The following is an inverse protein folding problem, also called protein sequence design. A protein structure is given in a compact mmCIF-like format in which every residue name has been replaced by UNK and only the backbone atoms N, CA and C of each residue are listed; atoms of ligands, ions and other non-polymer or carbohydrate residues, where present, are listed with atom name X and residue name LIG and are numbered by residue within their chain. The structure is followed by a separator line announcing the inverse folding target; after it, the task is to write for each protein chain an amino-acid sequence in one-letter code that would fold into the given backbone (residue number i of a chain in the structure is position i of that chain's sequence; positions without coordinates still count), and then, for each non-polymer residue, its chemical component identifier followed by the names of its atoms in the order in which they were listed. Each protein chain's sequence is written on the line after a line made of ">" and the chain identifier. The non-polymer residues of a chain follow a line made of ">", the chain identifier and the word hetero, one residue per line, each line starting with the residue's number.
data_IF_638173187994
#
_entry.id   IF_638173187994
#
_cell.length_a   1.000
_cell.length_b   1.000
_cell.length_c   1.000
_cell.angle_alpha   90.00
_cell.angle_beta   90.00
_cell.angle_gamma   90.00
#
_symmetry.space_group_name_H-M   'P 1'
#
loop_
_entity.id
_entity.type
_entity.pdbx_description
1 polymer ?
#
# COMPACT_ATOMS: atom_id res chain seq x y z
N UNK A 1 -5.47 11.00 7.11
CA UNK A 1 -6.00 12.32 7.65
C UNK A 1 -4.52 13.49 7.19
N UNK A 2 -4.56 14.45 6.64
CA UNK A 2 -3.73 15.42 5.77
C UNK A 2 -3.28 17.09 6.83
N UNK A 3 -4.03 17.35 7.78
CA UNK A 3 -3.51 18.24 8.18
C UNK A 3 -3.11 18.11 9.85
N UNK A 4 -4.34 17.35 10.77
CA UNK A 4 -3.86 16.75 11.89
C UNK A 4 -3.34 15.48 11.97
N UNK A 5 -3.15 14.77 13.26
CA UNK A 5 -2.91 13.13 13.09
C UNK A 5 -4.30 13.04 13.36
N UNK A 6 -4.90 13.14 14.99
CA UNK A 6 -5.89 13.11 15.21
C UNK A 6 -6.04 11.75 16.31
N UNK A 7 -7.19 11.38 15.90
CA UNK A 7 -7.36 9.73 17.26
C UNK A 7 -5.99 8.65 17.09
N UNK A 8 -5.53 8.71 15.85
CA UNK A 8 -4.37 7.89 15.46
C UNK A 8 -3.31 7.89 16.35
N UNK A 9 -3.23 8.88 16.85
CA UNK A 9 -2.07 9.47 17.87
C UNK A 9 -2.04 8.71 19.15
N UNK A 10 -3.46 7.59 19.40
CA UNK A 10 -3.36 6.85 20.54
C UNK A 10 -2.84 5.24 19.57
N UNK A 11 -2.07 4.82 20.67
CA UNK A 11 -0.86 3.75 20.22
C UNK A 11 -2.16 2.63 20.53
N UNK A 12 -2.77 2.34 21.34
CA UNK A 12 -3.70 1.47 21.00
C UNK A 12 -4.44 1.13 19.84
N UNK A 13 -4.87 2.35 19.50
CA UNK A 13 -5.70 2.55 18.00
C UNK A 13 -4.62 2.20 16.79
N UNK A 14 -3.45 2.32 16.84
CA UNK A 14 -2.54 2.27 15.77
C UNK A 14 -2.17 0.54 16.20
N UNK A 15 -1.35 -0.09 17.55
CA UNK A 15 -1.20 -1.93 17.19
C UNK A 15 -2.71 -2.42 16.52
N UNK A 16 -3.46 -1.88 17.22
CA UNK A 16 -4.97 -2.37 16.46
C UNK A 16 -4.87 -2.74 15.18
N UNK A 17 -4.61 -1.61 14.24
CA UNK A 17 -4.87 -1.39 12.62
C UNK A 17 -3.68 -2.34 12.34
N UNK A 18 -2.30 -2.23 12.70
CA UNK A 18 -1.25 -2.99 12.43
C UNK A 18 -1.64 -4.55 12.22
N UNK A 19 -2.66 -5.18 13.48
CA UNK A 19 -2.51 -6.30 13.94
C UNK A 19 -3.95 -6.58 12.65
N UNK A 20 -4.69 -6.12 12.24
CA UNK A 20 -5.81 -6.65 11.17
C UNK A 20 -5.38 -7.29 10.30
N UNK A 21 -4.20 -7.51 9.67
CA UNK A 21 -3.84 -7.87 8.20
C UNK A 21 -3.29 -9.08 8.44
N UNK A 22 -3.75 -10.54 8.21
CA UNK A 22 -2.57 -11.66 7.90
C UNK A 22 -2.00 -11.91 6.90
N UNK A 23 -2.17 -11.40 5.64
CA UNK A 23 -1.77 -11.69 4.55
C UNK A 23 -1.00 -10.67 3.36
N UNK A 24 -1.50 -9.34 4.15
CA UNK A 24 -0.92 -7.93 3.31
C UNK A 24 -1.78 -6.53 4.19
N UNK A 25 -0.71 -5.89 4.16
CA UNK A 25 -1.07 -4.37 4.94
C UNK A 25 -0.74 -3.35 3.89
N UNK A 26 -1.86 -2.78 3.38
CA UNK A 26 -1.56 -1.24 2.04
C UNK A 26 -2.15 -0.20 3.25
N UNK A 27 -0.75 0.89 3.36
CA UNK A 27 -1.36 1.88 4.17
C UNK A 27 -0.96 2.98 3.56
N UNK A 28 -2.35 3.69 3.07
CA UNK A 28 -2.18 5.22 2.57
C UNK A 28 -2.77 6.03 3.25
N UNK A 29 -1.45 6.80 3.38
CA UNK A 29 -1.45 8.32 3.90
C UNK A 29 -0.80 8.95 3.76
N UNK A 30 -0.16 10.63 4.55
CA UNK A 30 0.87 11.44 4.46
C UNK A 30 1.85 11.22 5.11
N UNK A 31 2.69 10.53 4.66
CA UNK A 31 3.52 10.18 5.81
C UNK A 31 4.80 11.09 6.20
N UNK A 32 4.66 12.25 5.69
CA UNK A 32 5.20 13.68 6.61
C UNK A 32 4.95 13.86 7.63
N UNK A 33 2.98 13.95 7.56
CA UNK A 33 2.49 13.81 8.94
C UNK A 33 2.33 13.37 10.22
N UNK A 34 2.82 11.79 9.63
CA UNK A 34 3.06 10.97 10.57
C UNK A 34 4.42 10.65 11.19
N UNK A 35 5.45 11.32 10.30
CA UNK A 35 6.74 10.99 10.92
C UNK A 35 6.82 12.33 12.04
N UNK A 36 6.47 13.32 12.27
CA UNK A 36 6.13 14.61 13.29
C UNK A 36 5.77 13.64 14.26
N UNK A 37 4.82 12.53 14.50
CA UNK A 37 4.33 12.06 15.46
C UNK A 37 5.81 11.20 16.04
N UNK A 38 5.60 11.39 17.51
CA UNK A 38 6.91 10.26 18.60
C UNK A 38 6.29 9.20 18.51
N UNK A 39 5.09 9.06 18.97
CA UNK A 39 4.58 7.87 19.24
C UNK A 39 4.15 7.07 18.44
N UNK A 40 4.10 7.56 16.93
CA UNK A 40 4.42 6.35 15.40
C UNK A 40 5.35 6.07 15.17
N UNK A 41 6.44 6.91 15.33
CA UNK A 41 7.91 7.11 15.05
C UNK A 41 8.46 4.89 15.09
N UNK A 42 7.97 4.27 16.06
CA UNK A 42 8.36 2.96 15.63
C UNK A 42 7.94 2.01 14.49
N UNK A 43 7.03 2.28 14.79
CA UNK A 43 5.81 1.60 13.16
C UNK A 43 6.32 2.46 12.18
N UNK A 44 6.50 3.85 11.78
CA UNK A 44 6.76 4.55 10.75
C UNK A 44 8.40 3.93 10.16
N UNK A 45 9.29 3.91 11.20
CA UNK A 45 10.37 3.34 10.46
C UNK A 45 10.65 2.38 10.01
N UNK A 46 9.91 1.25 10.74
CA UNK A 46 9.46 -0.11 9.96
C UNK A 46 9.09 -0.05 8.72
N UNK A 47 7.61 1.02 8.35
CA UNK A 47 7.25 1.19 6.82
C UNK A 47 7.92 2.23 6.15
N UNK A 48 8.90 2.81 6.79
CA UNK A 48 9.60 3.78 5.63
C UNK A 48 11.03 2.96 5.17
N UNK A 49 11.44 1.82 5.24
CA UNK A 49 12.71 0.96 5.21
C UNK A 49 11.35 0.39 3.43
N UNK A 50 10.72 0.58 3.41
CA UNK A 50 9.65 0.43 2.18
C UNK A 50 9.86 1.21 1.02
N UNK A 51 9.56 0.91 0.19
CA UNK A 51 9.54 2.50 -1.01
C UNK A 51 7.58 2.54 -0.42
N UNK A 52 8.21 3.97 -0.32
CA UNK A 52 6.57 4.85 -0.26
C UNK A 52 5.33 4.51 -1.17
N UNK A 53 5.73 4.66 -2.52
CA UNK A 53 5.32 4.65 -3.94
C UNK A 53 4.65 2.93 -4.14
N UNK A 54 3.28 2.84 -4.61
CA UNK A 54 2.81 1.88 -4.70
C UNK A 54 3.40 1.18 -5.91
N UNK A 55 4.24 -0.28 -5.52
CA UNK A 55 4.48 -1.09 -6.64
C UNK A 55 3.69 -2.65 -7.18
N UNK A 56 2.94 -2.62 -8.17
CA UNK A 56 1.71 -3.41 -8.58
C UNK A 56 2.59 -4.45 -9.92
N UNK A 57 2.30 -5.46 -10.08
CA UNK A 57 2.70 -6.38 -10.85
C UNK A 57 1.07 -7.19 -11.62
N UNK A 58 1.16 -6.45 -12.74
CA UNK A 58 -0.24 -6.14 -13.85
C UNK A 58 -0.20 -7.46 -13.90
N UNK A 59 0.47 -8.29 -14.44
CA UNK A 59 0.94 -9.85 -15.21
C UNK A 59 0.36 -10.44 -14.59
N UNK A 60 0.43 -10.81 -13.08
CA UNK A 60 0.64 -11.57 -11.92
C UNK A 60 -0.66 -11.65 -11.43
N UNK A 61 -1.31 -12.65 -11.85
CA UNK A 61 -3.06 -12.84 -11.27
C UNK A 61 -2.98 -13.59 -9.92
N UNK A 62 -3.91 -13.44 -9.04
CA UNK A 62 -4.75 -14.53 -8.25
C UNK A 62 -5.45 -15.24 -8.15
N UNK A 63 -4.80 -16.71 -7.93
CA UNK A 63 -3.60 -16.20 -6.44
C UNK A 63 -2.24 -16.80 -7.47
N UNK A 64 -1.32 -16.36 -6.45
CA UNK A 64 0.34 -16.66 -6.96
C UNK A 64 0.83 -17.37 -6.73
N UNK A 65 1.76 -18.45 -7.05
CA UNK A 65 2.95 -19.43 -6.37
C UNK A 65 3.60 -18.49 -5.94
N UNK A 66 4.38 -17.15 -6.38
CA UNK A 66 5.69 -16.57 -6.03
C UNK A 66 5.49 -16.42 -4.58
N UNK A 67 6.47 -16.70 -4.10
CA UNK A 67 7.24 -16.35 -2.53
C UNK A 67 7.83 -15.03 -2.15
N UNK A 68 7.51 -14.77 -0.93
CA UNK A 68 8.10 -13.59 -0.58
C UNK A 68 9.48 -13.96 -0.53
N UNK A 69 9.72 -12.56 -1.34
CA UNK A 69 11.29 -11.87 -1.82
C UNK A 69 11.53 -12.71 -2.88
N UNK A 70 11.26 -13.29 -3.83
CA UNK A 70 11.22 -13.48 -5.19
C UNK A 70 11.14 -12.56 -6.14
N UNK A 71 12.34 -12.37 -7.20
CA UNK A 71 11.98 -10.82 -8.01
C UNK A 71 11.06 -11.51 -8.71
N UNK A 72 10.40 -9.88 -8.98
CA UNK A 72 9.09 -9.50 -9.96
C UNK A 72 9.37 -8.22 -10.75
N UNK A 73 8.86 -8.47 -11.85
CA UNK A 73 9.17 -6.70 -12.28
C UNK A 73 7.95 -6.11 -12.05
N UNK A 74 8.12 -4.99 -11.02
CA UNK A 74 6.88 -4.33 -10.45
C UNK A 74 6.81 -2.67 -11.20
N UNK A 75 5.67 -2.41 -11.29
CA UNK A 75 4.88 -1.30 -11.96
C UNK A 75 5.16 -0.32 -10.47
N UNK A 76 5.81 0.77 -10.87
CA UNK A 76 5.48 1.80 -9.63
C UNK A 76 4.61 2.27 -9.87
N UNK A 77 3.84 3.03 -9.07
CA UNK A 77 2.88 4.00 -9.08
C UNK A 77 2.98 5.37 -8.01
N UNK A 78 3.40 6.40 -8.77
CA UNK A 78 4.30 7.82 -8.30
C UNK A 78 2.83 8.14 -8.10
N UNK A 79 1.85 8.33 -8.60
CA UNK A 79 0.32 9.00 -8.82
C UNK A 79 -1.05 8.67 -8.84
N UNK A 80 -1.72 9.01 -8.57
CA UNK A 80 -2.98 8.76 -8.19
C UNK A 80 -3.96 8.55 -9.40
N UNK A 81 -3.55 9.25 -10.48
CA UNK A 81 -3.76 8.83 -11.79
C UNK A 81 -3.59 8.04 -12.49
N UNK A 82 -1.95 7.32 -12.62
CA UNK A 82 -1.54 6.27 -12.92
C UNK A 82 -2.09 5.03 -12.56
N UNK A 83 -2.67 5.26 -11.37
CA UNK A 83 -2.96 4.03 -10.39
C UNK A 83 -4.62 3.68 -11.19
N UNK A 84 -5.01 5.15 -11.09
CA UNK A 84 -6.51 4.69 -12.15
C UNK A 84 -6.86 4.43 -13.30
N UNK A 85 -5.54 4.80 -14.43
CA UNK A 85 -5.41 4.60 -15.53
C UNK A 85 -5.15 3.00 -15.51
N UNK A 86 -4.21 2.30 -14.61
CA UNK A 86 -3.60 1.26 -14.96
C UNK A 86 -5.42 0.35 -14.33
N UNK A 87 -6.00 0.60 -13.55
CA UNK A 87 -7.16 -0.32 -13.49
C UNK A 87 -8.03 -0.10 -14.10
N UNK A 88 -7.99 1.05 -15.31
CA UNK A 88 -9.49 1.14 -16.08
C UNK A 88 -8.90 -0.10 -16.76
N UNK A 89 -7.37 0.07 -17.55
CA UNK A 89 -7.08 -1.11 -18.70
C UNK A 89 -6.86 -2.01 -18.33
N UNK A 90 -6.84 -2.65 -17.03
CA UNK A 90 -6.80 -4.23 -17.03
C UNK A 90 -8.13 -4.34 -16.84
N UNK A 91 -9.34 -3.91 -16.37
CA UNK A 91 -10.83 -3.89 -15.94
C UNK A 91 -11.37 -3.91 -17.83
N UNK A 92 -11.10 -3.28 -18.50
CA UNK A 92 -11.16 -3.53 -19.85
C UNK A 92 -10.83 -4.76 -20.36
N UNK A 93 -9.68 -5.22 -20.48
CA UNK A 93 -8.67 -6.58 -21.02
C UNK A 93 -9.51 -7.51 -19.80
N UNK A 94 -9.66 -7.26 -19.03
CA UNK A 94 -10.91 -8.55 -18.50
C UNK A 94 -11.88 -8.74 -19.29
N UNK A 95 -12.56 -7.66 -19.86
CA UNK A 95 -13.67 -8.04 -20.09
C UNK A 95 -13.67 -8.44 -21.65
N UNK A 96 -12.63 -8.49 -22.49
CA UNK A 96 -12.50 -8.23 -23.88
C UNK A 96 -12.36 -9.83 -23.74
N UNK A 97 -11.39 -10.34 -22.69
CA UNK A 97 -11.08 -11.66 -21.85
C UNK A 97 -12.28 -12.68 -22.01
N UNK A 98 -13.14 -12.14 -21.84
CA UNK A 98 -14.23 -12.79 -21.48
C UNK A 98 -15.32 -12.83 -22.59
N UNK A 99 -15.18 -12.52 -23.88
CA UNK A 99 -16.21 -13.05 -24.75
C UNK A 99 -15.63 -13.79 -26.02
#
# INVERSE_FOLDING_TARGET
>A
RTKNIGHIRDIRRLIVAMSRARLGLFVFGRSSLFAQCPEMAPVMSQLLERPTNLQIIPTERFPTTRKLGEKAEATEIAEFQQFVALIKNMAQAQLFAQQ
#
